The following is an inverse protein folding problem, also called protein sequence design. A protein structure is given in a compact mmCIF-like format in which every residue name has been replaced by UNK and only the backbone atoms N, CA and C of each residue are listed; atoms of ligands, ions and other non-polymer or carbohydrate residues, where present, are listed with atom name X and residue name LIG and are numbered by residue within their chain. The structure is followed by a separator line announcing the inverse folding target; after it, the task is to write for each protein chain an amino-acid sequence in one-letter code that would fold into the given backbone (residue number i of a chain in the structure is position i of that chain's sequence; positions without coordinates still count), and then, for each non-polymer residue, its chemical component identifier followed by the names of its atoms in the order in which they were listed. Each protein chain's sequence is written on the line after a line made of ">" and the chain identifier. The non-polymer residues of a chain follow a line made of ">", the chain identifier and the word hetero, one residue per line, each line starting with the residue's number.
data_IF_910927171601
#
_entry.id   IF_910927171601
#
_cell.length_a   1.000
_cell.length_b   1.000
_cell.length_c   1.000
_cell.angle_alpha   90.00
_cell.angle_beta   90.00
_cell.angle_gamma   90.00
#
_symmetry.space_group_name_H-M   'P 1'
#
loop_
_entity.id
_entity.type
_entity.pdbx_description
1 polymer ?
#
# COMPACT_ATOMS: atom_id res chain seq x y z
N UNK A 1 -8.02 13.22 -9.89
CA UNK A 1 -7.78 11.64 -8.97
C UNK A 1 -8.85 11.18 -9.45
N UNK A 2 -9.41 9.86 -9.81
CA UNK A 2 -10.04 9.02 -8.86
C UNK A 2 -10.17 8.00 -7.76
N UNK A 3 -11.29 7.97 -6.88
CA UNK A 3 -11.01 7.60 -5.57
C UNK A 3 -12.12 6.51 -5.74
N UNK A 4 -11.29 5.51 -5.53
CA UNK A 4 -12.28 4.25 -5.08
C UNK A 4 -13.04 3.98 -3.59
N UNK A 5 -14.75 3.61 -3.49
CA UNK A 5 -15.09 3.72 -2.43
C UNK A 5 -14.11 3.55 -1.11
N UNK A 6 -13.12 2.35 -0.71
CA UNK A 6 -12.36 1.96 -0.45
C UNK A 6 -11.45 3.08 0.31
N UNK A 7 -10.90 3.78 -1.09
CA UNK A 7 -9.81 4.91 -0.98
C UNK A 7 -11.01 6.61 -0.15
N UNK A 8 -11.77 6.38 -0.26
CA UNK A 8 -12.80 7.29 0.23
C UNK A 8 -12.72 7.35 1.86
N UNK A 9 -13.50 6.11 1.76
CA UNK A 9 -13.50 5.46 3.59
C UNK A 9 -11.73 5.50 4.28
N UNK A 10 -10.42 5.04 3.44
CA UNK A 10 -9.55 5.13 4.33
C UNK A 10 -9.48 6.89 4.54
N UNK A 11 -9.90 7.75 3.78
CA UNK A 11 -9.16 9.45 3.85
C UNK A 11 -10.07 10.01 4.93
N UNK A 12 -11.32 9.79 4.75
CA UNK A 12 -12.18 10.19 5.42
C UNK A 12 -12.69 9.79 7.17
N UNK A 13 -12.29 8.81 7.27
CA UNK A 13 -12.86 8.02 8.36
C UNK A 13 -11.56 7.01 9.61
N UNK A 14 -11.50 7.60 10.40
CA UNK A 14 -10.97 6.78 11.37
C UNK A 14 -11.12 6.18 12.11
N UNK A 15 -10.84 4.78 12.49
CA UNK A 15 -11.61 3.44 13.54
C UNK A 15 -11.18 3.90 14.88
N UNK A 16 -11.97 3.65 15.84
CA UNK A 16 -11.32 4.21 16.95
C UNK A 16 -11.61 3.08 17.98
N UNK A 17 -12.74 1.86 17.66
CA UNK A 17 -12.92 0.75 17.94
C UNK A 17 -13.07 -0.05 16.88
N UNK A 18 -13.34 -1.23 17.27
CA UNK A 18 -14.10 -2.61 16.54
C UNK A 18 -15.25 -2.19 15.89
N UNK A 19 -15.93 -1.53 16.72
CA UNK A 19 -17.35 -1.33 16.32
C UNK A 19 -18.01 0.50 15.95
N UNK A 20 -16.75 1.03 15.96
CA UNK A 20 -16.95 2.44 15.89
C UNK A 20 -16.03 3.28 14.84
N UNK A 21 -16.17 4.12 13.87
CA UNK A 21 -15.84 4.82 13.30
C UNK A 21 -16.40 6.07 13.47
N UNK A 22 -15.10 7.32 13.00
CA UNK A 22 -15.57 8.54 13.17
C UNK A 22 -14.95 9.62 11.55
N UNK A 23 -16.20 10.23 10.63
CA UNK A 23 -15.88 10.90 10.00
C UNK A 23 -14.94 11.97 10.15
N UNK A 24 -13.49 12.37 10.03
CA UNK A 24 -12.72 13.70 10.34
C UNK A 24 -12.70 14.79 9.68
N UNK A 25 -14.07 14.72 8.72
CA UNK A 25 -14.91 16.29 8.23
C UNK A 25 -15.49 16.57 8.93
N UNK A 26 -16.64 15.95 9.60
CA UNK A 26 -17.57 16.48 10.03
C UNK A 26 -18.07 15.84 12.23
N UNK A 27 -17.02 15.03 12.10
CA UNK A 27 -16.58 14.48 13.47
C UNK A 27 -17.25 13.61 14.05
N UNK A 28 -18.73 13.14 13.28
CA UNK A 28 -19.98 12.39 13.20
C UNK A 28 -19.50 10.71 13.54
N UNK A 29 -20.13 10.10 14.29
CA UNK A 29 -19.47 8.61 14.88
C UNK A 29 -20.72 7.63 14.17
N UNK A 30 -20.26 6.50 13.50
CA UNK A 30 -20.62 5.31 12.94
C UNK A 30 -20.27 4.29 13.27
N UNK A 31 -21.42 3.23 13.37
CA UNK A 31 -20.94 1.95 13.89
C UNK A 31 -20.19 1.30 12.72
N UNK A 32 -19.60 0.63 12.69
CA UNK A 32 -18.05 -0.11 11.92
C UNK A 32 -18.89 -1.46 11.81
N UNK A 33 -19.23 -1.75 10.31
CA UNK A 33 -19.85 -2.96 9.70
C UNK A 33 -18.63 -3.88 9.61
N UNK A 34 -18.98 -5.06 8.21
CA UNK A 34 -18.14 -5.87 7.56
C UNK A 34 -18.29 -5.13 6.10
N UNK A 35 -18.43 -3.66 6.29
CA UNK A 35 -18.17 -2.43 5.24
C UNK A 35 -18.41 -1.35 5.05
N UNK A 36 -17.80 -0.76 3.92
CA UNK A 36 -18.06 0.82 4.05
C UNK A 36 -18.87 1.63 3.27
N UNK A 37 -20.20 0.94 2.64
CA UNK A 37 -20.88 1.38 2.03
C UNK A 37 -21.74 2.88 2.75
N UNK A 38 -22.10 2.18 3.98
CA UNK A 38 -23.12 3.38 5.17
C UNK A 38 -22.03 4.86 5.04
N UNK A 39 -20.69 4.54 5.16
CA UNK A 39 -19.80 5.85 5.38
C UNK A 39 -19.33 6.30 4.23
N UNK A 40 -19.52 5.50 3.24
CA UNK A 40 -19.10 6.24 1.52
C UNK A 40 -20.46 6.63 1.18
N UNK A 41 -21.94 6.58 1.72
CA UNK A 41 -23.40 7.30 1.29
C UNK A 41 -22.86 8.34 2.27
N UNK A 42 -22.99 8.41 3.48
CA UNK A 42 -22.72 9.40 4.28
C UNK A 42 -21.89 10.43 4.02
N UNK A 43 -20.85 10.43 3.10
CA UNK A 43 -19.97 11.24 1.85
C UNK A 43 -20.71 11.65 1.18
N UNK A 44 -21.58 11.02 0.17
CA UNK A 44 -21.76 11.28 -0.93
C UNK A 44 -23.01 12.50 -0.62
N UNK A 45 -23.36 12.11 0.48
CA UNK A 45 -25.07 13.35 0.79
C UNK A 45 -24.41 14.20 1.70
N UNK A 46 -23.75 14.64 2.44
CA UNK A 46 -23.48 15.33 3.38
C UNK A 46 -22.36 16.46 3.07
N UNK A 47 -21.23 15.70 2.17
CA UNK A 47 -20.17 16.10 1.64
C UNK A 47 -19.94 16.89 0.35
N UNK A 48 -20.44 17.44 -0.56
CA UNK A 48 -20.91 17.65 -1.77
C UNK A 48 -19.32 17.64 -2.19
N UNK A 49 -18.64 18.61 -1.72
CA UNK A 49 -17.30 18.93 -1.99
C UNK A 49 -16.43 17.59 -1.57
N UNK A 50 -16.60 16.49 -1.10
CA UNK A 50 -16.03 15.29 -0.95
C UNK A 50 -14.55 15.10 -1.99
N UNK A 51 -15.00 15.51 -2.92
CA UNK A 51 -13.61 14.97 -4.40
C UNK A 51 -12.48 16.26 -3.63
N UNK A 52 -12.73 17.55 -3.43
CA UNK A 52 -11.45 18.29 -3.01
C UNK A 52 -11.42 17.79 -1.52
N UNK A 53 -12.15 17.70 -1.06
CA UNK A 53 -11.43 17.21 0.36
C UNK A 53 -10.64 16.01 0.62
N UNK A 54 -11.17 15.39 -0.56
CA UNK A 54 -10.64 13.24 -0.71
C UNK A 54 -8.94 14.06 -1.37
N UNK A 55 -8.70 14.51 -2.02
CA UNK A 55 -7.81 15.24 -2.87
C UNK A 55 -6.53 16.28 -1.73
N UNK A 56 -7.41 17.14 -1.19
CA UNK A 56 -6.70 17.33 0.07
C UNK A 56 -6.02 16.96 1.36
N UNK A 57 -6.83 16.00 1.59
CA UNK A 57 -6.56 14.94 2.63
C UNK A 57 -5.43 13.84 2.25
N UNK A 58 -5.72 13.17 0.58
CA UNK A 58 -4.64 12.74 0.36
C UNK A 58 -3.15 13.35 0.04
N UNK A 59 -2.98 14.60 -0.49
CA UNK A 59 -2.04 15.24 -0.35
C UNK A 59 -1.29 15.31 1.01
N UNK A 60 -2.35 15.76 2.32
CA UNK A 60 -1.84 15.91 3.63
C UNK A 60 -1.34 14.53 3.79
N UNK A 61 -1.59 13.20 3.69
CA UNK A 61 -1.25 12.14 3.95
C UNK A 61 0.06 11.91 3.40
N UNK A 62 -0.06 12.53 1.82
CA UNK A 62 1.16 11.78 1.39
C UNK A 62 1.50 13.47 0.33
N UNK A 63 2.21 14.16 0.67
CA UNK A 63 1.86 15.50 0.05
C UNK A 63 2.69 15.32 -1.64
N UNK A 64 3.47 14.21 -1.98
CA UNK A 64 3.99 14.43 -3.62
C UNK A 64 3.06 13.48 -4.39
N UNK A 65 2.00 13.18 -3.40
CA UNK A 65 1.20 11.65 -4.36
C UNK A 65 1.97 10.71 -4.46
N UNK A 66 3.20 10.60 -4.29
CA UNK A 66 3.86 9.18 -4.41
C UNK A 66 3.15 8.31 -3.73
N UNK A 67 3.02 6.93 -4.75
CA UNK A 67 2.68 5.51 -4.10
C UNK A 67 4.38 5.04 -3.28
N UNK A 68 4.11 5.02 -2.14
CA UNK A 68 5.61 4.52 -1.39
C UNK A 68 4.80 2.74 -1.63
N UNK A 69 6.09 2.29 -2.11
CA UNK A 69 6.06 0.79 -2.07
C UNK A 69 6.09 -0.32 -0.59
N UNK A 70 4.95 -0.71 -0.04
CA UNK A 70 5.09 -1.91 0.88
C UNK A 70 5.94 -2.93 1.06
N UNK A 71 6.34 -2.71 2.40
CA UNK A 71 7.36 -3.83 2.51
C UNK A 71 7.99 -4.93 2.02
N UNK A 72 7.19 -5.76 1.49
CA UNK A 72 7.30 -6.59 0.47
C UNK A 72 7.77 -6.41 -0.87
N UNK A 73 7.63 -5.36 -1.60
CA UNK A 73 7.79 -4.42 -2.65
C UNK A 73 9.14 -3.93 -2.40
N UNK A 74 9.62 -3.23 -1.26
CA UNK A 74 10.85 -2.80 -1.05
C UNK A 74 11.76 -3.98 -0.94
N UNK A 75 11.24 -4.89 -0.29
CA UNK A 75 12.71 -5.78 -0.14
C UNK A 75 12.30 -6.68 -1.01
N UNK A 76 11.54 -7.06 -2.32
CA UNK A 76 11.46 -7.65 -3.29
C UNK A 76 12.82 -7.10 -4.45
N UNK A 77 12.65 -5.93 -4.40
CA UNK A 77 13.30 -4.51 -4.74
C UNK A 77 15.21 -4.80 -4.60
N UNK A 78 15.19 -4.52 -2.82
CA UNK A 78 16.46 -5.27 -2.58
C UNK A 78 17.18 -6.45 -2.97
N UNK A 79 16.44 -7.40 -3.14
CA UNK A 79 17.01 -9.21 -3.09
C UNK A 79 17.50 -9.27 -4.81
N UNK A 80 16.51 -8.08 -5.42
CA UNK A 80 17.03 -8.03 -7.07
C UNK A 80 18.50 -6.96 -7.19
N UNK A 81 18.58 -6.29 -6.27
CA UNK A 81 19.59 -5.36 -6.23
C UNK A 81 20.92 -5.61 -6.08
N UNK A 82 20.82 -6.93 -4.98
CA UNK A 82 21.64 -7.48 -4.42
C UNK A 82 22.17 -8.29 -5.21
N UNK A 83 21.53 -9.33 -6.15
CA UNK A 83 21.86 -10.41 -6.88
C UNK A 83 21.89 -9.54 -8.14
N UNK A 84 21.83 -8.75 -8.88
CA UNK A 84 21.95 -7.73 -10.06
C UNK A 84 23.45 -7.33 -9.77
N UNK A 85 23.71 -6.42 -8.78
CA UNK A 85 24.43 -5.59 -8.18
C UNK A 85 26.30 -6.49 -8.10
N UNK A 86 25.77 -7.30 -7.22
CA UNK A 86 26.91 -8.38 -7.05
C UNK A 86 26.96 -9.86 -7.98
N UNK A 87 26.25 -9.31 -9.03
CA UNK A 87 26.18 -10.98 -9.98
C UNK A 87 26.38 -11.90 -9.38
N UNK A 88 25.15 -12.37 -8.09
CA UNK A 88 24.85 -13.18 -7.38
C UNK A 88 24.27 -14.31 -8.12
N UNK A 89 24.24 -15.72 -8.04
CA UNK A 89 23.32 -16.30 -8.53
C UNK A 89 21.41 -16.49 -7.82
N UNK A 90 20.46 -16.08 -8.93
CA UNK A 90 19.36 -16.23 -8.05
C UNK A 90 19.10 -17.09 -6.82
N UNK A 91 19.71 -18.02 -6.93
CA UNK A 91 19.59 -19.66 -5.59
C UNK A 91 19.89 -18.92 -4.20
N UNK A 92 20.96 -17.65 -4.61
CA UNK A 92 21.38 -16.83 -3.29
C UNK A 92 20.43 -16.55 -2.26
N UNK A 93 19.20 -16.09 -2.72
CA UNK A 93 18.32 -16.06 -1.35
C UNK A 93 17.70 -17.26 -0.93
N UNK A 94 17.79 -18.15 -1.37
CA UNK A 94 17.49 -19.58 -0.73
C UNK A 94 18.63 -19.83 -0.07
N UNK A 95 19.66 -19.71 -0.10
CA UNK A 95 20.75 -20.36 1.00
C UNK A 95 20.47 -19.83 2.40
N UNK A 96 20.36 -20.96 3.35
CA UNK A 96 20.20 -20.49 4.67
C UNK A 96 20.73 -20.01 5.65
N UNK A 97 21.82 -19.76 4.96
CA UNK A 97 23.07 -18.95 5.70
C UNK A 97 22.58 -17.03 5.30
N UNK A 98 22.33 -17.11 4.56
CA UNK A 98 21.09 -15.22 3.98
C UNK A 98 20.37 -15.16 4.40
N UNK A 99 19.47 -16.39 4.42
CA UNK A 99 18.46 -16.18 4.99
C UNK A 99 18.38 -15.80 6.50
N UNK A 100 19.38 -16.26 6.83
CA UNK A 100 19.60 -16.48 8.51
C UNK A 100 20.05 -14.84 9.20
N UNK A 101 20.38 -14.37 7.97
CA UNK A 101 21.21 -13.10 8.03
C UNK A 101 20.69 -11.78 7.22
N UNK A 102 19.90 -11.85 6.30
CA UNK A 102 19.37 -10.68 5.64
C UNK A 102 17.90 -10.51 6.37
N UNK A 103 17.79 -9.35 6.20
CA UNK A 103 16.44 -8.23 7.06
C UNK A 103 15.48 -8.69 6.12
N UNK A 104 15.79 -9.39 5.12
CA UNK A 104 14.37 -9.39 4.16
C UNK A 104 13.73 -10.50 4.01
N UNK A 105 12.25 -9.94 4.08
CA UNK A 105 11.55 -11.29 3.94
C UNK A 105 12.09 -12.32 2.87
N UNK A 106 11.99 -13.71 3.31
CA UNK A 106 12.40 -14.39 2.20
C UNK A 106 11.43 -14.62 0.78
N UNK A 107 12.21 -15.04 0.02
CA UNK A 107 11.60 -15.40 -1.54
C UNK A 107 12.16 -16.64 -2.02
N UNK A 108 11.08 -16.99 -2.70
CA UNK A 108 12.17 -18.20 -3.45
C UNK A 108 12.74 -17.69 -4.92
N UNK A 109 13.93 -18.36 -5.36
CA UNK A 109 14.85 -18.13 -6.44
C UNK A 109 13.71 -18.06 -7.76
N UNK A 110 12.64 -18.87 -8.18
CA UNK A 110 11.56 -18.82 -8.99
C UNK A 110 10.55 -17.70 -9.14
N UNK A 111 10.51 -17.58 -7.73
CA UNK A 111 9.64 -15.63 -7.62
C UNK A 111 10.75 -14.47 -8.18
N UNK A 112 12.21 -14.80 -7.23
CA UNK A 112 12.73 -13.55 -7.85
C UNK A 112 13.32 -13.09 -9.03
N UNK A 113 13.47 -14.51 -9.82
CA UNK A 113 13.73 -14.85 -11.27
C UNK A 113 12.65 -14.34 -12.15
N UNK A 114 11.34 -14.47 -11.63
CA UNK A 114 10.00 -13.97 -12.40
C UNK A 114 10.05 -12.17 -11.89
N UNK A 115 10.54 -11.92 -10.98
CA UNK A 115 10.45 -9.99 -10.99
C UNK A 115 11.65 -9.09 -11.64
N UNK A 116 13.11 -10.16 -12.19
CA UNK A 116 14.26 -9.60 -12.51
C UNK A 116 13.40 -9.87 -14.08
N UNK A 117 13.40 -10.82 -14.68
CA UNK A 117 12.71 -11.06 -16.22
C UNK A 117 11.35 -9.80 -16.12
N UNK A 118 10.35 -9.30 -16.04
CA UNK A 118 9.63 -8.34 -15.69
C UNK A 118 10.25 -7.09 -15.41
N UNK A 119 11.08 -6.92 -14.80
CA UNK A 119 11.90 -5.60 -14.66
C UNK A 119 12.89 -5.39 -15.94
N UNK A 120 13.40 -6.62 -16.53
CA UNK A 120 14.02 -6.18 -17.88
C UNK A 120 12.89 -5.97 -19.15
N UNK A 121 11.99 -6.29 -18.75
CA UNK A 121 10.66 -6.22 -19.96
C UNK A 121 10.31 -4.37 -19.89
N UNK A 122 10.31 -3.87 -18.68
CA UNK A 122 10.10 -2.30 -18.33
C UNK A 122 11.50 -1.34 -18.62
N UNK A 123 12.43 -1.75 -18.79
CA UNK A 123 13.52 -1.34 -18.80
C UNK A 123 13.93 -1.17 -20.64
N UNK A 124 13.70 -2.09 -21.28
CA UNK A 124 13.74 -2.32 -22.54
C UNK A 124 12.77 -1.82 -23.67
#
# INVERSE_FOLDING_TARGET
>A
MKFTNMDLYSLFFTVLSPNQVRCNTCQQLYKSGNGYTNQVHHILKRHPDYQELAVAAFRKGNCFGLTVPDQRTSDVFRWIEWCVMDRMPVSFCELPIVRRNAKMEPISAAALQKYIDLLYTYVR
#
